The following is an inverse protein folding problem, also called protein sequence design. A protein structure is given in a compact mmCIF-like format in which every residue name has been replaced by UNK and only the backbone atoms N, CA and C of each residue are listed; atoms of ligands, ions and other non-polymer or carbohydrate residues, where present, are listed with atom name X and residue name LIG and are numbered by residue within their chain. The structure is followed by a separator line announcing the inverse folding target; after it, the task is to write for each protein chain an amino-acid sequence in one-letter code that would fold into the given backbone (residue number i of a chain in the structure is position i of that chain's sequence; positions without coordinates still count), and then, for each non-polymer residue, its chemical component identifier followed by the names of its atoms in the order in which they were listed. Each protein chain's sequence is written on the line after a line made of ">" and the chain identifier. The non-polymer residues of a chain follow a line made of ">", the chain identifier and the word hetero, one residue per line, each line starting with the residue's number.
data_IF_482040821012
#
_entry.id   IF_482040821012
#
_cell.length_a   1.000
_cell.length_b   1.000
_cell.length_c   1.000
_cell.angle_alpha   90.00
_cell.angle_beta   90.00
_cell.angle_gamma   90.00
#
_symmetry.space_group_name_H-M   'P 1'
#
loop_
_entity.id
_entity.type
_entity.pdbx_description
1 polymer ?
#
# COMPACT_ATOMS: atom_id res chain seq x y z
N UNK A 1 -15.86 -2.45 -7.42
CA UNK A 1 -14.74 -2.00 -8.03
C UNK A 1 -15.53 -0.90 -9.40
N UNK A 2 -16.89 -1.07 -10.05
CA UNK A 2 -16.77 -0.19 -10.91
C UNK A 2 -17.31 1.44 -10.23
N UNK A 3 -18.08 0.76 -8.59
CA UNK A 3 -18.34 1.86 -8.32
C UNK A 3 -17.47 2.66 -7.29
N UNK A 4 -16.58 2.34 -6.64
CA UNK A 4 -15.18 3.13 -6.36
C UNK A 4 -14.61 4.01 -7.45
N UNK A 5 -14.84 3.63 -8.51
CA UNK A 5 -13.98 3.95 -9.96
C UNK A 5 -14.45 5.28 -10.45
N UNK A 6 -16.47 4.99 -10.05
CA UNK A 6 -17.45 5.84 -10.85
C UNK A 6 -17.32 7.24 -9.53
N UNK A 7 -17.20 6.52 -7.99
CA UNK A 7 -17.27 7.92 -7.14
C UNK A 7 -16.07 8.54 -7.02
N UNK A 8 -14.88 7.98 -7.17
CA UNK A 8 -13.55 9.13 -7.04
C UNK A 8 -13.54 9.93 -8.57
N UNK A 9 -14.50 9.28 -9.77
CA UNK A 9 -14.26 10.33 -10.88
C UNK A 9 -15.69 11.14 -10.56
N UNK A 10 -16.53 11.11 -9.93
CA UNK A 10 -17.70 12.29 -9.41
C UNK A 10 -16.57 12.98 -8.64
N UNK A 11 -15.87 12.89 -7.09
CA UNK A 11 -15.85 13.79 -6.55
C UNK A 11 -14.59 14.37 -7.56
N UNK A 12 -13.94 13.76 -8.66
CA UNK A 12 -12.81 14.90 -9.40
C UNK A 12 -13.70 15.55 -10.56
N UNK A 13 -14.94 15.16 -10.52
CA UNK A 13 -16.08 16.38 -11.46
C UNK A 13 -16.65 17.32 -10.75
N UNK A 14 -16.59 16.79 -9.09
CA UNK A 14 -17.49 18.03 -8.20
C UNK A 14 -16.38 18.81 -7.92
N UNK A 15 -15.27 18.38 -7.53
CA UNK A 15 -13.71 19.46 -7.78
C UNK A 15 -13.48 20.29 -8.80
N UNK A 16 -13.42 19.66 -9.85
CA UNK A 16 -13.65 20.79 -11.34
C UNK A 16 -14.75 21.77 -11.13
N UNK A 17 -15.42 21.60 -10.97
CA UNK A 17 -17.05 22.11 -11.26
C UNK A 17 -17.19 23.00 -10.28
N UNK A 18 -16.94 22.97 -8.68
CA UNK A 18 -16.25 23.71 -7.87
C UNK A 18 -15.12 25.16 -7.90
N UNK A 19 -13.93 24.38 -8.70
CA UNK A 19 -12.83 25.23 -9.29
C UNK A 19 -13.23 25.93 -10.30
N UNK A 20 -14.20 25.77 -11.31
CA UNK A 20 -14.75 26.69 -11.83
C UNK A 20 -15.43 27.88 -11.26
N UNK A 21 -16.42 27.37 -10.56
CA UNK A 21 -17.48 28.30 -9.88
C UNK A 21 -16.69 29.32 -9.17
N UNK A 22 -15.83 28.65 -8.32
CA UNK A 22 -14.63 29.75 -7.35
C UNK A 22 -13.94 30.45 -8.35
N UNK A 23 -13.81 30.27 -9.73
CA UNK A 23 -12.90 30.84 -10.67
C UNK A 23 -13.73 31.95 -11.16
N UNK A 24 -15.12 31.71 -11.28
CA UNK A 24 -16.26 32.44 -11.40
C UNK A 24 -16.70 33.76 -10.64
N UNK A 25 -16.52 33.28 -9.47
CA UNK A 25 -16.85 33.88 -7.88
C UNK A 25 -15.66 35.12 -7.85
N UNK A 26 -14.34 34.84 -8.44
CA UNK A 26 -13.32 35.64 -7.65
C UNK A 26 -13.56 37.02 -9.04
N UNK A 27 -13.62 36.43 -10.46
CA UNK A 27 -13.99 37.30 -11.33
C UNK A 27 -15.15 38.54 -11.36
N UNK A 28 -16.23 37.90 -10.77
CA UNK A 28 -17.26 38.80 -9.99
C UNK A 28 -16.85 39.68 -9.46
N UNK A 29 -16.21 38.90 -8.11
CA UNK A 29 -15.53 39.90 -6.78
C UNK A 29 -14.22 40.65 -7.22
N UNK A 30 -13.09 40.36 -8.70
CA UNK A 30 -12.78 41.61 -8.93
C UNK A 30 -13.30 42.74 -9.80
N UNK A 31 -14.51 42.12 -10.47
CA UNK A 31 -15.12 43.75 -11.38
C UNK A 31 -16.20 43.82 -10.31
N UNK A 32 -16.36 43.78 -9.13
CA UNK A 32 -17.15 44.58 -7.90
C UNK A 32 -16.31 45.38 -7.42
N UNK A 33 -15.14 45.05 -7.00
CA UNK A 33 -14.02 45.63 -6.63
C UNK A 33 -13.34 46.88 -6.81
N UNK A 34 -13.50 46.72 -8.73
CA UNK A 34 -13.42 47.75 -9.73
C UNK A 34 -14.17 48.70 -9.62
N UNK A 35 -15.09 48.50 -9.57
CA UNK A 35 -16.58 49.61 -9.52
C UNK A 35 -16.70 50.00 -8.17
N UNK A 36 -15.97 49.30 -6.52
CA UNK A 36 -15.85 49.76 -5.64
C UNK A 36 -14.63 50.97 -5.83
N UNK A 37 -13.96 50.75 -6.13
CA UNK A 37 -12.53 51.58 -6.66
C UNK A 37 -13.11 52.64 -7.23
N UNK A 38 -13.65 52.71 -8.61
CA UNK A 38 -14.16 53.87 -9.45
C UNK A 38 -15.32 54.70 -8.52
N UNK A 39 -16.25 53.59 -7.30
CA UNK A 39 -17.17 54.64 -6.59
C UNK A 39 -16.42 55.47 -5.93
N UNK A 40 -15.41 54.72 -4.75
CA UNK A 40 -14.40 55.52 -4.23
C UNK A 40 -13.66 56.71 -4.95
N UNK A 41 -13.03 56.54 -5.59
CA UNK A 41 -12.70 57.88 -6.31
C UNK A 41 -13.95 59.10 -6.98
N UNK A 42 -14.91 58.51 -6.68
CA UNK A 42 -16.08 59.56 -6.89
C UNK A 42 -17.01 60.22 -5.75
N UNK A 43 -16.55 59.50 -5.22
CA UNK A 43 -16.83 60.06 -3.46
C UNK A 43 -16.03 61.19 -3.23
N UNK A 44 -14.90 60.64 -3.24
CA UNK A 44 -13.55 61.76 -3.05
C UNK A 44 -13.58 63.08 -3.40
N UNK A 45 -14.94 63.04 -4.74
CA UNK A 45 -14.79 64.32 -5.69
C UNK A 45 -15.70 65.56 -4.84
N UNK A 46 -16.86 64.31 -4.53
CA UNK A 46 -17.94 65.15 -4.06
C UNK A 46 -17.99 64.97 -2.33
N UNK A 47 -16.91 65.22 -1.68
CA UNK A 47 -17.01 65.64 -0.20
C UNK A 47 -15.76 66.50 0.30
N UNK A 48 -15.87 67.49 -0.14
CA UNK A 48 -15.05 68.53 0.92
C UNK A 48 -16.29 69.81 1.09
N UNK A 49 -17.73 69.79 1.87
CA UNK A 49 -18.05 70.87 2.53
C UNK A 49 -18.53 70.44 3.81
N UNK A 50 -17.63 70.72 5.14
CA UNK A 50 -17.97 71.37 6.11
C UNK A 50 -19.26 70.66 7.46
N UNK A 51 -18.61 69.90 7.88
CA UNK A 51 -18.73 70.02 9.42
C UNK A 51 -18.94 68.81 10.35
N UNK A 52 -17.96 68.16 11.46
CA UNK A 52 -18.34 68.09 12.47
C UNK A 52 -16.79 67.48 13.51
N UNK A 53 -15.98 68.26 14.53
CA UNK A 53 -14.87 68.28 14.49
C UNK A 53 -14.74 67.76 16.08
N UNK A 54 -15.30 66.52 16.50
CA UNK A 54 -15.05 65.91 17.86
C UNK A 54 -15.38 64.49 17.77
N UNK A 55 -15.59 64.35 16.45
CA UNK A 55 -15.69 62.55 16.75
C UNK A 55 -14.92 62.16 15.51
N UNK A 56 -14.34 63.45 14.68
CA UNK A 56 -13.66 63.09 13.88
C UNK A 56 -12.07 62.57 14.22
N UNK A 57 -11.65 63.00 15.62
CA UNK A 57 -10.11 62.64 16.28
C UNK A 57 -9.86 61.14 17.17
N UNK A 58 -11.17 60.59 17.19
CA UNK A 58 -11.44 59.53 17.75
C UNK A 58 -11.73 58.39 16.48
N UNK A 59 -12.31 59.23 15.63
CA UNK A 59 -12.51 57.92 13.95
C UNK A 59 -10.96 58.32 13.42
N UNK A 60 -10.72 59.18 13.45
CA UNK A 60 -8.71 59.02 12.84
C UNK A 60 -8.32 58.52 13.39
N UNK A 61 -8.15 58.57 14.66
CA UNK A 61 -6.98 57.42 15.37
C UNK A 61 -7.28 55.78 15.43
N UNK A 62 -8.72 55.46 15.30
CA UNK A 62 -9.24 54.18 15.14
C UNK A 62 -9.15 53.71 13.27
N UNK A 63 -9.27 54.75 12.46
CA UNK A 63 -9.03 54.82 10.74
C UNK A 63 -7.55 54.47 10.57
N UNK A 64 -6.61 55.06 11.46
CA UNK A 64 -5.07 54.72 11.62
C UNK A 64 -4.34 53.75 11.52
N UNK A 65 -5.02 52.90 13.10
CA UNK A 65 -4.82 51.71 13.46
C UNK A 65 -5.14 50.29 12.79
N UNK A 66 -6.52 50.75 12.23
CA UNK A 66 -6.82 49.50 11.35
C UNK A 66 -6.73 49.22 10.36
N UNK A 67 -6.01 51.15 9.73
CA UNK A 67 -5.16 51.12 8.17
C UNK A 67 -3.69 50.28 8.64
N UNK A 68 -3.17 50.65 9.84
CA UNK A 68 -2.03 50.05 10.03
C UNK A 68 -1.94 48.54 10.17
N UNK A 69 -3.42 47.95 10.61
CA UNK A 69 -3.25 46.25 10.84
C UNK A 69 -3.76 45.71 9.18
N UNK A 70 -4.58 46.40 8.83
CA UNK A 70 -4.79 46.01 7.04
C UNK A 70 -3.84 45.83 6.53
N UNK A 71 -2.78 46.94 6.88
CA UNK A 71 -1.26 47.30 5.77
C UNK A 71 -0.31 45.55 6.26
N UNK A 72 -0.41 45.64 7.96
CA UNK A 72 0.35 44.73 8.10
C UNK A 72 -0.15 43.27 7.71
N UNK A 73 -1.59 43.07 8.05
CA UNK A 73 -2.08 41.28 7.33
C UNK A 73 -1.91 41.53 5.81
N UNK A 74 -2.04 42.63 4.92
CA UNK A 74 -1.88 42.41 3.55
C UNK A 74 -0.65 42.44 2.70
N UNK A 75 1.01 42.66 3.69
CA UNK A 75 1.75 42.51 3.72
C UNK A 75 2.25 41.19 3.86
N UNK A 76 1.82 40.61 5.19
CA UNK A 76 2.20 38.66 6.09
C UNK A 76 1.38 38.32 4.60
N UNK A 77 -0.05 38.26 4.30
CA UNK A 77 -0.41 37.80 2.99
C UNK A 77 0.38 37.54 1.81
N UNK A 78 0.71 38.56 1.28
CA UNK A 78 1.93 39.01 -0.06
C UNK A 78 3.16 38.06 0.05
N UNK A 79 3.79 37.87 1.67
CA UNK A 79 4.63 36.79 1.55
C UNK A 79 4.51 35.85 1.88
N UNK A 80 3.33 35.09 2.70
CA UNK A 80 2.98 33.67 2.44
C UNK A 80 2.56 33.74 0.82
N UNK A 81 1.78 34.47 -0.19
CA UNK A 81 1.87 34.21 -1.16
C UNK A 81 3.38 34.12 -2.09
N UNK A 82 4.15 34.79 -1.73
CA UNK A 82 5.55 34.92 -2.50
C UNK A 82 6.47 33.51 -2.06
N UNK A 83 6.21 33.06 -0.68
CA UNK A 83 6.92 32.01 -0.15
C UNK A 83 6.34 30.53 -0.52
N UNK A 84 4.86 30.30 -1.06
CA UNK A 84 3.96 29.18 -1.47
C UNK A 84 4.55 29.40 -3.22
N UNK A 85 4.61 30.55 -3.74
CA UNK A 85 4.78 30.38 -5.44
C UNK A 85 6.40 30.12 -4.95
N UNK A 86 7.49 30.24 -4.21
CA UNK A 86 8.42 30.24 -4.45
C UNK A 86 8.88 28.07 -3.70
N UNK A 87 7.64 27.79 -2.85
CA UNK A 87 7.69 26.59 -2.84
C UNK A 87 7.11 26.11 -4.12
N UNK A 88 6.11 26.09 -4.64
CA UNK A 88 5.62 25.81 -5.96
C UNK A 88 6.57 25.34 -7.22
N UNK A 89 7.46 26.51 -7.53
CA UNK A 89 8.93 26.36 -7.65
C UNK A 89 9.90 25.62 -7.60
N UNK A 90 10.07 25.39 -6.37
CA UNK A 90 10.74 24.15 -6.22
C UNK A 90 10.55 22.44 -6.54
N UNK A 91 8.80 22.87 -5.69
CA UNK A 91 8.12 21.61 -6.41
C UNK A 91 8.60 21.20 -7.68
N UNK A 92 8.01 22.26 -8.53
CA UNK A 92 8.22 22.08 -10.20
C UNK A 92 9.69 21.88 -10.70
N UNK A 93 10.75 22.46 -9.44
CA UNK A 93 12.10 22.03 -10.37
C UNK A 93 12.49 20.67 -9.78
N UNK A 94 12.17 19.75 -8.31
CA UNK A 94 12.35 18.70 -8.36
C UNK A 94 11.17 17.49 -8.76
N UNK A 95 10.15 18.05 -9.52
CA UNK A 95 8.91 17.31 -10.17
C UNK A 95 10.20 17.20 -11.68
N UNK A 96 10.90 18.63 -12.32
CA UNK A 96 11.72 18.37 -13.08
C UNK A 96 13.06 17.46 -12.83
N UNK A 97 13.66 17.39 -11.64
CA UNK A 97 15.09 16.72 -11.83
C UNK A 97 14.54 14.98 -11.57
N UNK A 98 13.31 14.83 -10.74
CA UNK A 98 12.87 13.61 -10.96
C UNK A 98 12.51 12.99 -12.21
N UNK A 99 11.52 14.12 -13.03
CA UNK A 99 11.48 13.50 -14.29
C UNK A 99 12.85 13.24 -15.32
N UNK A 100 13.47 14.23 -15.48
CA UNK A 100 15.08 14.36 -15.63
C UNK A 100 16.20 12.84 -15.03
N UNK A 101 16.11 12.68 -13.84
CA UNK A 101 16.69 11.70 -13.33
C UNK A 101 15.76 10.14 -13.85
N UNK A 102 14.52 10.26 -13.77
CA UNK A 102 13.22 8.94 -14.44
C UNK A 102 14.21 9.36 -15.88
N UNK A 103 13.98 10.12 -16.58
CA UNK A 103 14.35 10.14 -18.62
C UNK A 103 15.66 9.66 -18.48
N UNK A 104 16.52 10.09 -17.41
CA UNK A 104 18.05 9.62 -17.35
C UNK A 104 17.71 7.97 -17.23
N UNK A 105 17.36 7.47 -16.21
CA UNK A 105 16.90 6.08 -15.87
C UNK A 105 16.57 5.14 -17.27
N UNK A 106 15.58 5.91 -17.99
CA UNK A 106 14.47 5.43 -18.96
C UNK A 106 15.87 5.46 -20.33
N UNK A 107 16.36 6.72 -20.31
CA UNK A 107 17.55 6.48 -21.43
C UNK A 107 18.86 5.61 -21.17
N UNK A 108 19.22 5.65 -19.62
CA UNK A 108 20.22 4.04 -20.13
C UNK A 108 19.51 2.67 -19.74
N UNK A 109 18.35 2.49 -19.22
CA UNK A 109 17.56 1.99 -19.65
C UNK A 109 17.47 0.88 -20.66
N UNK A 110 16.95 1.74 -22.04
CA UNK A 110 16.84 2.06 -22.86
C UNK A 110 17.89 1.20 -23.94
N UNK A 111 19.38 1.56 -23.83
CA UNK A 111 20.49 1.61 -24.29
C UNK A 111 21.63 0.20 -23.68
N UNK A 112 20.98 -0.30 -22.86
CA UNK A 112 21.81 -1.38 -22.10
C UNK A 112 21.01 -2.58 -21.64
N UNK A 113 19.31 -2.56 -21.14
CA UNK A 113 18.60 -3.70 -20.66
C UNK A 113 17.12 -3.67 -20.83
N UNK A 114 16.74 -3.42 -21.77
CA UNK A 114 15.36 -3.70 -22.28
C UNK A 114 14.18 -4.52 -21.55
N UNK A 115 13.78 -4.24 -20.29
CA UNK A 115 12.45 -4.75 -19.99
C UNK A 115 11.84 -4.33 -19.07
N UNK A 116 11.32 -2.63 -18.84
CA UNK A 116 10.78 -2.29 -18.36
C UNK A 116 9.26 -2.96 -18.21
N UNK A 117 8.61 -3.12 -19.36
CA UNK A 117 7.39 -3.98 -19.19
C UNK A 117 7.34 -5.33 -17.91
N UNK A 118 8.35 -6.34 -18.01
CA UNK A 118 8.37 -7.34 -16.88
C UNK A 118 7.74 -6.51 -14.93
N UNK A 119 8.34 -5.85 -14.48
CA UNK A 119 7.91 -5.37 -13.22
C UNK A 119 6.94 -4.14 -12.75
N UNK A 120 6.33 -4.21 -13.44
CA UNK A 120 5.08 -3.14 -13.50
C UNK A 120 4.45 -3.70 -12.09
N UNK A 121 4.13 -2.60 -10.72
CA UNK A 121 3.28 -2.73 -10.14
C UNK A 121 1.87 -3.31 -10.36
N UNK A 122 1.58 -3.11 -11.33
CA UNK A 122 0.12 -4.08 -11.65
C UNK A 122 0.23 -5.29 -11.86
N UNK A 123 1.28 -5.98 -12.35
CA UNK A 123 1.27 -7.28 -12.84
C UNK A 123 1.94 -8.04 -11.15
N UNK A 124 1.99 -7.21 -10.19
CA UNK A 124 2.31 -8.64 -8.96
C UNK A 124 0.98 -7.54 -8.22
N UNK A 125 0.51 -6.56 -8.28
CA UNK A 125 -1.35 -6.72 -7.99
C UNK A 125 -1.90 -8.20 -8.49
N UNK A 126 -2.07 -7.99 -10.05
CA UNK A 126 -2.90 -9.28 -10.60
C UNK A 126 -1.79 -10.62 -9.73
N UNK A 127 -0.87 -10.98 -9.84
CA UNK A 127 0.01 -12.30 -8.82
C UNK A 127 -1.02 -12.29 -7.68
N UNK A 128 -1.05 -11.15 -6.85
CA UNK A 128 -1.38 -11.20 -5.75
C UNK A 128 -3.09 -11.73 -5.89
N UNK A 129 -3.90 -10.91 -6.43
CA UNK A 129 -5.28 -11.56 -6.35
C UNK A 129 -5.38 -12.93 -7.17
N UNK A 130 -4.80 -13.22 -7.94
CA UNK A 130 -4.92 -14.66 -8.43
C UNK A 130 -4.98 -15.80 -7.06
N UNK A 131 -3.78 -15.52 -6.20
CA UNK A 131 -3.35 -16.06 -5.01
C UNK A 131 -4.15 -15.71 -3.86
N UNK A 132 -4.99 -14.51 -3.89
CA UNK A 132 -6.29 -14.66 -3.10
C UNK A 132 -7.45 -15.65 -3.12
N UNK A 133 -7.82 -15.47 -5.06
CA UNK A 133 -8.80 -16.50 -5.35
C UNK A 133 -8.60 -17.93 -5.25
N UNK A 134 -7.54 -18.42 -5.28
CA UNK A 134 -7.06 -19.48 -4.89
C UNK A 134 -6.69 -20.39 -3.50
N UNK A 135 -6.70 -19.28 -2.63
CA UNK A 135 -6.50 -19.42 -1.38
C UNK A 135 -7.69 -19.50 -0.97
N UNK A 136 -8.46 -18.73 -1.39
CA UNK A 136 -10.40 -18.79 -1.00
C UNK A 136 -10.64 -20.20 -1.60
N UNK A 137 -10.44 -20.93 -2.62
CA UNK A 137 -10.93 -22.03 -2.95
C UNK A 137 -10.04 -23.21 -1.88
N UNK A 138 -9.13 -22.78 -1.84
CA UNK A 138 -8.36 -23.83 -1.12
C UNK A 138 -8.70 -24.23 0.51
N UNK A 139 -8.72 -22.98 0.55
CA UNK A 139 -9.19 -23.61 2.54
C UNK A 139 -10.78 -23.17 2.39
N UNK A 140 -11.55 -23.36 1.43
CA UNK A 140 -13.06 -23.95 1.60
C UNK A 140 -13.13 -24.58 2.42
N UNK A 141 -14.27 -24.84 3.80
CA UNK A 141 -14.44 -25.79 4.71
C UNK A 141 -16.04 -26.03 4.65
N UNK A 142 -16.62 -25.46 4.43
CA UNK A 142 -17.89 -25.53 3.81
C UNK A 142 -18.62 -25.31 2.73
N UNK A 143 -19.71 -26.08 2.16
CA UNK A 143 -20.09 -26.11 1.24
C UNK A 143 -20.56 -27.86 0.91
N UNK A 144 -21.30 -28.37 -0.56
CA UNK A 144 -21.66 -29.39 -0.52
C UNK A 144 -20.50 -30.63 -0.40
N UNK A 145 -18.88 -30.46 -0.38
CA UNK A 145 -17.95 -30.76 -1.03
C UNK A 145 -17.23 -30.94 0.13
N UNK A 146 -17.73 -30.40 1.33
CA UNK A 146 -16.66 -30.22 3.05
C UNK A 146 -17.49 -30.44 3.79
N UNK A 147 -16.94 -30.82 4.89
CA UNK A 147 -17.65 -31.03 6.40
C UNK A 147 -16.42 -30.70 7.54
N UNK A 148 -16.85 -29.74 8.26
CA UNK A 148 -15.91 -29.64 9.61
C UNK A 148 -15.90 -30.17 10.07
N UNK A 149 -14.05 -30.64 10.99
CA UNK A 149 -13.79 -31.55 12.00
C UNK A 149 -14.00 -30.66 13.06
N UNK A 150 -14.89 -30.16 13.62
CA UNK A 150 -15.63 -29.01 15.14
C UNK A 150 -14.33 -28.94 15.78
N UNK A 151 -14.07 -30.51 16.41
CA UNK A 151 -13.08 -29.94 17.39
C UNK A 151 -11.46 -29.74 17.34
N UNK A 152 -10.96 -30.14 16.50
CA UNK A 152 -9.74 -29.63 15.41
C UNK A 152 -10.26 -28.31 15.27
N UNK A 153 -11.19 -27.90 14.68
CA UNK A 153 -11.28 -26.44 14.16
C UNK A 153 -11.44 -25.78 15.20
N UNK A 154 -12.25 -25.57 16.32
CA UNK A 154 -12.13 -24.62 17.77
C UNK A 154 -11.00 -24.46 18.41
N UNK A 155 -10.00 -26.07 18.19
CA UNK A 155 -9.09 -26.07 18.51
C UNK A 155 -7.82 -24.78 18.04
N UNK A 156 -7.89 -24.46 16.95
CA UNK A 156 -6.98 -23.69 16.10
C UNK A 156 -7.62 -22.48 16.38
N UNK A 157 -9.33 -21.76 16.46
CA UNK A 157 -9.97 -21.16 16.67
C UNK A 157 -9.48 -20.41 17.94
N UNK A 158 -9.36 -20.84 18.78
CA UNK A 158 -9.11 -20.41 20.26
C UNK A 158 -7.38 -20.62 20.27
N UNK A 159 -6.35 -20.74 19.92
CA UNK A 159 -5.26 -21.15 19.27
C UNK A 159 -4.77 -19.00 18.92
N UNK A 160 -5.37 -18.94 17.91
CA UNK A 160 -5.52 -17.71 17.86
C UNK A 160 -6.56 -16.29 18.17
N UNK A 161 -7.04 -16.73 19.46
CA UNK A 161 -7.75 -15.94 20.30
C UNK A 161 -9.34 -15.63 19.36
N UNK A 162 -9.92 -16.52 18.15
CA UNK A 162 -10.87 -15.83 17.89
C UNK A 162 -11.84 -16.63 18.66
N UNK A 163 -13.15 -15.45 18.56
CA UNK A 163 -14.26 -15.64 19.78
C UNK A 163 -15.37 -16.23 19.02
N UNK A 164 -15.08 -16.97 17.94
CA UNK A 164 -16.31 -17.92 17.28
C UNK A 164 -15.73 -19.10 17.45
N UNK A 165 -17.30 -20.01 17.86
CA UNK A 165 -17.09 -21.87 17.83
C UNK A 165 -17.88 -22.12 16.55
N UNK A 166 -17.15 -23.25 16.03
CA UNK A 166 -18.15 -24.27 15.86
C UNK A 166 -19.06 -25.79 16.02
N UNK A 167 -20.19 -25.65 15.71
CA UNK A 167 -20.58 -25.50 14.14
C UNK A 167 -21.65 -24.05 14.04
N UNK A 168 -21.13 -23.03 13.44
CA UNK A 168 -21.74 -21.81 12.89
C UNK A 168 -21.58 -20.98 11.68
N UNK A 169 -22.20 -20.62 10.87
CA UNK A 169 -21.60 -20.25 9.43
C UNK A 169 -20.46 -19.05 9.86
N UNK A 170 -20.63 -18.33 10.80
CA UNK A 170 -19.56 -17.20 11.22
C UNK A 170 -18.12 -18.03 11.74
N UNK A 171 -18.46 -19.20 12.03
CA UNK A 171 -17.24 -19.47 12.69
C UNK A 171 -16.77 -20.73 11.31
N UNK A 172 -17.44 -20.95 10.51
CA UNK A 172 -16.44 -21.83 8.93
C UNK A 172 -16.23 -20.20 8.40
N UNK A 173 -16.79 -19.51 7.93
CA UNK A 173 -16.10 -18.29 7.67
C UNK A 173 -14.77 -17.75 8.20
N UNK A 174 -14.77 -17.45 9.38
CA UNK A 174 -13.32 -17.47 10.07
C UNK A 174 -12.36 -18.01 10.12
N UNK A 175 -12.74 -19.65 10.18
CA UNK A 175 -11.92 -20.43 9.63
C UNK A 175 -11.54 -20.38 8.49
N UNK A 176 -11.64 -20.63 7.29
CA UNK A 176 -11.29 -20.49 6.05
C UNK A 176 -10.13 -19.16 5.94
N UNK A 177 -10.83 -17.89 6.35
CA UNK A 177 -9.67 -17.09 6.73
C UNK A 177 -8.34 -16.98 6.87
N UNK A 178 -8.53 -17.76 8.32
CA UNK A 178 -7.50 -18.09 9.19
C UNK A 178 -6.69 -19.47 8.56
N UNK A 179 -7.33 -19.96 8.07
CA UNK A 179 -6.50 -21.06 7.13
C UNK A 179 -5.57 -20.53 6.12
N UNK A 180 -6.41 -19.73 5.63
CA UNK A 180 -5.03 -18.77 4.50
C UNK A 180 -3.89 -18.24 5.31
N UNK A 181 -4.42 -17.64 6.08
CA UNK A 181 -3.02 -17.36 7.37
C UNK A 181 -2.05 -17.90 7.33
N UNK A 182 -2.50 -19.24 7.83
CA UNK A 182 -1.77 -20.59 8.47
C UNK A 182 -1.26 -20.72 6.94
N UNK A 183 -1.56 -21.35 6.09
CA UNK A 183 -0.76 -21.58 4.73
C UNK A 183 -0.05 -20.26 4.68
N UNK A 184 0.04 -19.53 4.39
CA UNK A 184 1.01 -18.11 3.88
C UNK A 184 2.21 -18.54 4.80
N UNK A 185 1.82 -18.09 6.18
CA UNK A 185 2.62 -18.18 7.29
C UNK A 185 3.76 -19.50 7.06
N UNK A 186 3.34 -20.84 7.23
CA UNK A 186 3.59 -22.13 6.90
C UNK A 186 4.87 -22.55 5.77
N UNK A 187 4.35 -21.66 4.73
CA UNK A 187 5.33 -21.77 3.62
C UNK A 187 6.31 -20.86 3.42
N UNK A 188 6.00 -19.64 3.91
CA UNK A 188 7.43 -18.31 4.21
C UNK A 188 8.41 -19.13 5.38
N UNK A 189 7.87 -19.66 6.23
CA UNK A 189 8.95 -20.69 7.63
C UNK A 189 9.49 -21.50 7.07
N UNK A 190 9.24 -22.24 5.85
CA UNK A 190 9.67 -23.64 5.17
C UNK A 190 10.77 -22.85 4.16
N UNK A 191 10.01 -21.92 3.58
CA UNK A 191 11.46 -21.11 2.61
C UNK A 191 12.39 -20.66 3.49
N UNK A 192 12.57 -19.76 4.29
CA UNK A 192 13.00 -19.32 5.42
C UNK A 192 14.63 -20.44 5.88
N UNK A 193 14.08 -21.43 6.51
CA UNK A 193 15.11 -22.68 6.57
C UNK A 193 15.41 -23.10 5.71
N UNK A 194 14.87 -23.43 4.45
CA UNK A 194 15.47 -23.76 3.40
C UNK A 194 17.14 -22.95 2.50
N UNK A 195 16.60 -21.51 3.25
CA UNK A 195 17.42 -20.56 2.51
C UNK A 195 18.66 -19.96 3.73
N UNK A 196 18.44 -20.38 4.93
CA UNK A 196 19.04 -20.39 6.05
C UNK A 196 20.03 -21.66 5.72
N UNK A 197 19.88 -23.05 5.26
CA UNK A 197 20.57 -24.45 5.02
C UNK A 197 20.13 -25.13 6.78
N UNK A 198 18.72 -24.77 7.44
CA UNK A 198 18.44 -25.67 8.43
C UNK A 198 17.77 -26.43 8.50
N UNK A 199 17.83 -26.98 6.71
CA UNK A 199 16.94 -27.77 5.97
C UNK A 199 18.23 -29.40 5.66
N UNK A 200 18.13 -30.49 6.99
CA UNK A 200 18.55 -31.62 6.40
C UNK A 200 18.69 -31.99 5.52
N UNK A 201 20.06 -32.45 4.69
CA UNK A 201 19.95 -32.75 3.15
C UNK A 201 20.44 -31.43 1.70
N UNK A 202 20.02 -30.74 2.12
CA UNK A 202 19.89 -28.82 1.65
C UNK A 202 21.84 -28.50 1.21
N UNK A 203 22.73 -29.51 1.66
CA UNK A 203 24.15 -28.90 1.85
C UNK A 203 24.66 -28.97 0.43
N UNK A 204 24.24 -29.92 -0.55
CA UNK A 204 25.29 -29.86 -1.71
C UNK A 204 24.02 -29.59 -2.97
N UNK A 205 22.94 -28.99 -3.01
CA UNK A 205 22.16 -29.33 -4.03
C UNK A 205 21.49 -27.13 -4.17
N UNK A 206 21.14 -26.84 -3.38
CA UNK A 206 20.06 -25.50 -3.33
C UNK A 206 20.38 -24.27 -3.83
N UNK A 207 20.85 -24.51 -5.46
CA UNK A 207 21.27 -23.23 -6.14
C UNK A 207 20.74 -22.00 -5.88
N UNK A 208 19.46 -21.76 -5.56
CA UNK A 208 18.64 -20.63 -5.31
C UNK A 208 19.28 -20.29 -4.16
N UNK A 209 19.70 -20.92 -3.10
CA UNK A 209 20.31 -20.45 -1.67
C UNK A 209 21.49 -19.93 -2.16
N UNK A 210 22.54 -20.49 -3.15
CA UNK A 210 23.95 -19.85 -3.18
C UNK A 210 23.51 -19.08 -4.24
N UNK A 211 22.63 -18.66 -4.79
CA UNK A 211 22.45 -17.51 -6.10
C UNK A 211 21.85 -16.25 -4.45
N UNK A 212 21.15 -16.52 -4.17
CA UNK A 212 20.46 -15.79 -3.18
C UNK A 212 21.57 -14.95 -2.07
N UNK A 213 22.82 -15.18 -1.29
CA UNK A 213 23.88 -15.22 -0.53
C UNK A 213 24.39 -14.70 -1.15
N UNK A 214 25.08 -15.10 -2.40
CA UNK A 214 25.98 -14.60 -3.32
C UNK A 214 25.87 -12.79 -3.90
N UNK A 215 24.17 -13.03 -4.26
CA UNK A 215 23.56 -11.28 -4.89
C UNK A 215 23.51 -10.74 -3.21
N UNK A 216 23.29 -10.99 -2.03
CA UNK A 216 23.56 -10.06 -1.15
C UNK A 216 24.56 -9.49 -0.83
N UNK A 217 25.50 -10.63 -0.88
CA UNK A 217 26.94 -10.40 -0.56
C UNK A 217 27.65 -9.43 -1.48
N UNK A 218 27.02 -9.11 -2.93
CA UNK A 218 27.47 -8.46 -4.06
C UNK A 218 27.02 -6.93 -3.94
N UNK A 219 25.41 -6.98 -3.71
CA UNK A 219 24.63 -6.02 -3.23
C UNK A 219 25.62 -5.27 -2.00
N UNK A 220 26.05 -5.39 -0.97
CA UNK A 220 26.55 -4.85 -0.02
C UNK A 220 28.21 -4.50 -0.73
N UNK A 221 28.89 -4.94 -1.33
CA UNK A 221 30.11 -4.65 -1.81
C UNK A 221 29.88 -4.13 -2.12
N UNK A 222 28.99 -3.18 -3.53
CA UNK A 222 28.72 -2.16 -4.26
C UNK A 222 28.27 -1.11 -3.35
N UNK A 223 27.29 -1.19 -2.07
CA UNK A 223 26.93 -0.62 -1.50
C UNK A 223 28.24 0.62 -0.75
N UNK A 224 29.55 -0.63 -0.49
CA UNK A 224 30.74 -0.16 0.25
C UNK A 224 31.57 0.36 -0.94
N UNK A 225 31.54 -0.32 -2.14
CA UNK A 225 31.98 0.62 -3.12
C UNK A 225 31.78 2.30 -3.42
N UNK A 226 30.52 2.43 -3.24
CA UNK A 226 29.95 4.04 -3.64
C UNK A 226 30.30 4.45 -2.15
N UNK A 227 29.74 4.50 -1.17
CA UNK A 227 29.87 4.85 0.47
C UNK A 227 31.14 5.15 0.45
N UNK A 228 32.47 3.99 0.15
CA UNK A 228 34.32 4.68 0.42
C UNK A 228 35.04 5.12 -0.74
N UNK A 229 34.50 5.52 -2.03
CA UNK A 229 35.51 5.72 -3.45
C UNK A 229 34.53 7.06 -3.56
N UNK A 230 35.57 8.07 -4.27
CA UNK A 230 35.12 9.31 -4.62
C UNK A 230 34.41 8.83 -6.03
N UNK A 231 33.10 9.32 -6.21
CA UNK A 231 32.25 9.62 -7.20
C UNK A 231 30.98 10.02 -7.04
N UNK A 232 30.53 10.67 -8.09
CA UNK A 232 29.07 10.97 -7.56
C UNK A 232 28.21 10.08 -8.80
N UNK A 233 28.22 9.58 -9.60
CA UNK A 233 27.73 8.90 -10.73
C UNK A 233 26.45 8.35 -9.95
N UNK A 234 25.56 8.17 -10.70
CA UNK A 234 23.96 7.66 -10.44
C UNK A 234 24.09 6.09 -10.90
N UNK A 235 25.54 5.38 -11.64
CA UNK A 235 25.32 4.13 -11.76
C UNK A 235 25.54 2.96 -10.52
N UNK A 236 26.65 3.52 -10.00
CA UNK A 236 27.10 3.05 -8.71
C UNK A 236 25.90 2.72 -7.89
N UNK A 237 25.17 3.93 -7.74
CA UNK A 237 24.19 4.47 -6.48
C UNK A 237 23.01 3.36 -6.72
N UNK A 238 22.64 3.21 -8.19
CA UNK A 238 21.57 2.46 -8.59
C UNK A 238 22.15 0.75 -8.90
N UNK A 239 23.18 0.43 -9.36
CA UNK A 239 23.77 -0.73 -9.18
C UNK A 239 23.45 -1.67 -8.15
N UNK A 240 23.13 -1.42 -7.31
CA UNK A 240 22.75 -2.98 -5.88
C UNK A 240 21.38 -3.03 -6.66
N UNK A 241 20.51 -1.68 -6.52
CA UNK A 241 18.93 -2.63 -7.00
C UNK A 241 18.56 -3.11 -8.29
N UNK A 242 19.45 -2.89 -9.23
CA UNK A 242 19.62 -3.65 -10.40
C UNK A 242 19.73 -5.39 -10.47
N UNK A 243 21.21 -5.32 -9.98
CA UNK A 243 21.61 -6.65 -9.65
C UNK A 243 20.31 -7.51 -8.79
N UNK A 244 19.73 -6.89 -8.12
CA UNK A 244 18.85 -7.45 -7.35
C UNK A 244 17.91 -8.22 -7.86
N UNK A 245 17.59 -6.81 -8.91
CA UNK A 245 15.76 -7.43 -9.53
C UNK A 245 16.10 -7.89 -10.65
N UNK A 246 17.34 -7.81 -11.19
CA UNK A 246 17.56 -8.68 -12.30
C UNK A 246 17.57 -10.39 -11.39
N UNK A 247 18.54 -10.79 -10.84
CA UNK A 247 18.99 -12.22 -9.69
C UNK A 247 17.21 -12.59 -9.53
N UNK A 248 16.30 -12.00 -8.42
CA UNK A 248 15.21 -12.46 -8.06
C UNK A 248 14.16 -12.40 -9.37
N UNK A 249 14.03 -11.81 -10.42
CA UNK A 249 13.89 -12.20 -11.65
C UNK A 249 13.86 -13.45 -12.17
N UNK A 250 14.91 -13.99 -11.97
CA UNK A 250 15.90 -15.13 -12.55
C UNK A 250 14.85 -16.73 -11.93
N UNK A 251 15.55 -16.17 -10.66
CA UNK A 251 14.83 -16.79 -9.39
C UNK A 251 13.26 -16.92 -9.44
N UNK A 252 12.68 -16.34 -9.78
CA UNK A 252 11.20 -16.08 -9.80
C UNK A 252 10.67 -17.52 -11.27
N UNK A 253 11.23 -17.19 -12.22
CA UNK A 253 11.52 -18.01 -13.33
C UNK A 253 12.12 -19.36 -13.21
N UNK A 254 12.86 -19.51 -12.73
CA UNK A 254 13.30 -21.13 -12.51
C UNK A 254 14.08 -21.40 -11.53
N UNK A 255 13.72 -20.15 -9.99
CA UNK A 255 14.16 -20.91 -9.11
C UNK A 255 13.59 -21.94 -7.86
N UNK A 256 12.44 -22.12 -8.31
CA UNK A 256 11.64 -22.92 -8.09
C UNK A 256 10.26 -23.55 -8.54
N UNK A 257 10.50 -24.59 -9.49
CA UNK A 257 9.89 -25.59 -10.71
C UNK A 257 8.90 -26.43 -9.87
N UNK A 258 7.41 -26.67 -10.10
CA UNK A 258 6.53 -27.09 -9.41
C UNK A 258 6.98 -28.77 -9.22
N UNK A 259 7.99 -29.18 -9.32
CA UNK A 259 8.43 -30.50 -8.96
C UNK A 259 9.73 -30.57 -8.45
N UNK A 260 9.87 -29.42 -7.70
CA UNK A 260 11.15 -28.97 -7.05
C UNK A 260 10.85 -29.64 -5.29
N UNK A 261 11.78 -30.16 -4.70
CA UNK A 261 11.64 -30.71 -3.31
C UNK A 261 10.81 -30.29 -2.31
N UNK A 262 11.30 -28.86 -1.97
CA UNK A 262 10.88 -27.71 -0.88
C UNK A 262 9.46 -27.70 -1.31
N UNK A 263 9.11 -27.21 -2.65
CA UNK A 263 7.40 -27.24 -3.13
C UNK A 263 6.32 -28.01 -2.84
N UNK A 264 6.89 -29.34 -3.29
CA UNK A 264 6.21 -30.59 -3.30
C UNK A 264 6.07 -31.22 -1.62
N UNK A 265 6.67 -31.49 -0.93
CA UNK A 265 7.24 -31.60 0.39
C UNK A 265 6.63 -30.06 1.18
N UNK A 266 6.55 -29.16 1.03
CA UNK A 266 5.96 -28.17 1.86
C UNK A 266 4.44 -28.36 1.70
N UNK A 267 4.01 -28.85 -0.07
CA UNK A 267 2.11 -28.62 -0.52
C UNK A 267 2.02 -30.05 0.20
N UNK A 268 2.40 -30.84 0.19
CA UNK A 268 1.84 -32.11 1.14
C UNK A 268 1.64 -32.22 2.10
N UNK A 269 2.90 -31.43 2.83
CA UNK A 269 3.04 -31.10 4.70
C UNK A 269 1.49 -30.11 4.78
N UNK A 270 1.22 -29.11 3.87
CA UNK A 270 0.27 -27.83 4.06
C UNK A 270 -0.91 -29.05 3.94
N UNK A 271 -1.74 -29.32 2.73
CA UNK A 271 -2.80 -30.24 2.49
C UNK A 271 -3.03 -31.10 4.07
N UNK A 272 -1.99 -31.92 3.97
CA UNK A 272 -2.37 -33.01 5.64
C UNK A 272 -2.52 -32.18 6.59
N UNK A 273 -1.66 -30.80 6.37
CA UNK A 273 -1.94 -29.91 7.56
C UNK A 273 -3.87 -29.46 8.40
N UNK A 274 -4.54 -29.09 6.46
CA UNK A 274 -5.41 -28.74 5.99
C UNK A 274 -6.57 -29.64 6.86
N UNK A 275 -6.44 -30.99 5.54
CA UNK A 275 -7.16 -32.18 6.38
C UNK A 275 -7.44 -32.24 7.78
N UNK A 276 -6.68 -32.12 8.76
CA UNK A 276 -7.15 -32.36 9.96
C UNK A 276 -8.43 -31.36 10.56
N UNK A 277 -8.63 -30.00 9.66
CA UNK A 277 -9.70 -29.52 10.68
C UNK A 277 -10.90 -29.67 9.42
N UNK A 278 -10.81 -29.88 7.88
CA UNK A 278 -11.74 -30.33 6.94
C UNK A 278 -11.39 -31.73 6.49
N UNK A 279 -13.09 -32.15 6.35
CA UNK A 279 -13.26 -33.41 5.64
C UNK A 279 -13.50 -33.44 3.75
N UNK A 280 -12.81 -33.39 2.77
CA UNK A 280 -13.48 -33.49 1.29
C UNK A 280 -13.86 -34.74 1.14
N UNK A 281 -15.71 -34.75 0.85
CA UNK A 281 -16.66 -35.89 0.27
C UNK A 281 -16.31 -35.78 -1.04
N UNK A 282 -16.22 -34.71 -2.17
CA UNK A 282 -16.26 -35.21 -3.06
C UNK A 282 -15.06 -35.38 -3.74
N UNK A 283 -15.00 -36.88 -4.77
CA UNK A 283 -13.43 -37.35 -5.07
C UNK A 283 -12.92 -36.21 -5.78
N UNK A 284 -13.80 -36.11 -7.16
CA UNK A 284 -13.07 -34.98 -8.16
C UNK A 284 -11.93 -33.98 -7.34
N UNK A 285 -12.98 -33.15 -6.54
CA UNK A 285 -12.64 -32.31 -5.32
C UNK A 285 -11.02 -32.27 -4.63
N UNK A 286 -10.86 -33.81 -4.47
CA UNK A 286 -10.11 -33.87 -3.65
C UNK A 286 -8.93 -34.50 -4.58
N UNK A 287 -8.78 -34.76 -5.26
CA UNK A 287 -7.78 -35.26 -7.00
C UNK A 287 -7.18 -33.91 -7.16
N UNK A 288 -7.73 -32.58 -7.08
CA UNK A 288 -7.65 -31.70 -7.38
C UNK A 288 -6.71 -30.85 -6.42
N UNK A 289 -6.62 -31.17 -4.81
CA UNK A 289 -6.51 -30.85 -3.91
C UNK A 289 -4.53 -30.62 -3.96
N UNK A 290 -4.01 -31.96 -4.58
CA UNK A 290 -2.62 -31.57 -4.60
C UNK A 290 -1.91 -30.66 -5.28
N UNK A 291 -2.15 -31.32 -6.51
CA UNK A 291 -2.17 -29.67 -7.45
C UNK A 291 -2.16 -28.75 -7.54
N UNK A 292 -3.22 -28.05 -6.99
CA UNK A 292 -3.83 -27.00 -6.02
C UNK A 292 -3.08 -26.36 -5.16
N UNK A 293 -2.32 -27.46 -3.83
CA UNK A 293 -1.33 -26.97 -2.69
C UNK A 293 0.13 -27.02 -3.41
N UNK A 294 0.23 -27.52 -4.67
CA UNK A 294 1.79 -27.30 -5.26
C UNK A 294 1.44 -26.04 -6.30
N UNK A 295 1.05 -25.52 -6.47
CA UNK A 295 0.66 -24.11 -7.16
C UNK A 295 0.18 -23.26 -6.33
N UNK A 296 -0.39 -22.92 -4.98
CA UNK A 296 -0.36 -22.06 -4.21
C UNK A 296 1.27 -21.85 -3.62
N UNK A 297 1.61 -23.12 -2.58
CA UNK A 297 3.20 -22.98 -2.52
C UNK A 297 3.78 -22.30 -3.08
N UNK A 298 4.17 -22.83 -4.86
CA UNK A 298 4.71 -21.95 -5.67
C UNK A 298 4.54 -20.48 -5.59
N UNK A 299 3.42 -20.08 -5.83
CA UNK A 299 2.95 -18.74 -6.13
C UNK A 299 3.22 -17.96 -4.71
N UNK A 300 3.27 -18.70 -3.79
CA UNK A 300 3.39 -17.64 -2.58
C UNK A 300 4.83 -17.40 -2.53
N UNK A 301 5.58 -18.60 -2.61
CA UNK A 301 6.90 -18.22 -2.79
C UNK A 301 7.31 -16.92 -4.10
N UNK A 302 7.07 -17.38 -4.74
CA UNK A 302 7.25 -16.25 -5.44
C UNK A 302 6.82 -14.99 -5.72
N UNK A 303 5.81 -15.05 -5.06
CA UNK A 303 5.30 -13.67 -4.86
C UNK A 303 6.28 -12.89 -3.52
N UNK A 304 6.24 -13.58 -2.67
CA UNK A 304 7.00 -12.77 -1.39
C UNK A 304 8.23 -13.15 -0.86
N UNK A 305 8.96 -13.82 -1.70
CA UNK A 305 10.43 -13.84 -1.84
C UNK A 305 11.26 -13.48 -3.19
N UNK A 306 10.12 -13.53 -4.11
CA UNK A 306 10.80 -13.23 -5.41
C UNK A 306 10.42 -11.77 -5.95
N UNK A 307 8.68 -11.91 -6.19
CA UNK A 307 8.37 -10.62 -7.09
C UNK A 307 8.82 -9.26 -6.05
N UNK A 308 8.50 -9.40 -4.90
CA UNK A 308 9.08 -8.47 -3.53
C UNK A 308 9.95 -7.55 -4.12
N UNK A 309 11.54 -8.60 -3.94
CA UNK A 309 12.25 -8.21 -4.48
C UNK A 309 12.50 -7.70 -6.11
N UNK A 310 11.87 -7.43 -6.81
CA UNK A 310 12.08 -7.11 -8.30
C UNK A 310 11.38 -5.66 -8.15
N UNK A 311 10.53 -5.61 -7.18
CA UNK A 311 10.26 -3.86 -7.35
C UNK A 311 11.46 -2.77 -6.67
N UNK A 312 11.11 -1.43 -7.39
CA UNK A 312 12.42 -0.55 -7.24
C UNK A 312 12.37 -0.29 -5.65
N UNK A 313 11.38 -0.22 -5.18
CA UNK A 313 11.36 0.03 -3.47
C UNK A 313 10.54 -1.68 -3.00
N UNK A 314 11.57 -2.50 -2.31
CA UNK A 314 11.00 -3.80 -1.50
C UNK A 314 9.73 -3.04 -1.04
N UNK A 315 8.40 -3.48 -1.37
CA UNK A 315 7.13 -4.01 -0.24
C UNK A 315 7.68 -5.11 1.01
N UNK A 316 6.98 -5.09 1.72
CA UNK A 316 7.11 -5.78 3.18
C UNK A 316 5.40 -5.92 3.13
N UNK A 317 4.77 -7.05 3.92
CA UNK A 317 3.44 -7.43 4.56
C UNK A 317 3.38 -7.31 5.92
N UNK A 318 2.48 -6.84 6.63
CA UNK A 318 1.89 -6.83 8.25
C UNK A 318 0.27 -7.78 8.02
N UNK A 319 0.27 -9.05 8.82
CA UNK A 319 -0.94 -9.46 9.57
C UNK A 319 -1.43 -8.37 10.62
N UNK A 320 -2.40 -8.97 10.68
CA UNK A 320 -3.22 -8.06 12.06
C UNK A 320 -3.82 -9.67 12.37
N UNK A 321 -3.36 -9.30 14.24
CA UNK A 321 -3.82 -10.44 14.83
C UNK A 321 -5.48 -9.86 15.67
N UNK A 322 -6.31 -11.17 15.95
CA UNK A 322 -7.76 -10.82 16.95
C UNK A 322 -7.19 -9.58 17.97
N UNK A 323 -8.37 -8.87 17.71
CA UNK A 323 -8.37 -7.93 19.12
C UNK A 323 -7.58 -6.43 18.75
N UNK A 324 -6.69 -6.52 17.16
CA UNK A 324 -6.16 -5.45 17.27
C UNK A 324 -7.64 -4.20 16.51
N UNK A 325 -7.19 -3.06 17.01
CA UNK A 325 -8.21 -2.05 16.11
C UNK A 325 -8.50 -2.15 14.54
N UNK A 326 -9.69 -1.86 14.35
CA UNK A 326 -9.45 -1.91 12.93
C UNK A 326 -8.73 -0.51 12.38
N UNK A 327 -8.16 -0.68 11.27
CA UNK A 327 -7.50 0.30 10.63
C UNK A 327 -7.65 0.29 8.94
N UNK A 328 -8.97 0.92 8.58
CA UNK A 328 -9.59 1.41 7.37
C UNK A 328 -8.24 1.55 6.23
N UNK A 329 -7.39 2.35 5.96
CA UNK A 329 -6.44 2.41 5.17
C UNK A 329 -5.54 1.12 4.96
N UNK A 330 -5.00 0.51 5.65
CA UNK A 330 -4.33 -1.24 5.69
C UNK A 330 -5.12 -2.13 5.81
N UNK A 331 -6.57 -2.09 6.31
CA UNK A 331 -7.80 -3.25 5.95
C UNK A 331 -8.84 -3.32 5.41
N UNK A 332 -9.02 -4.93 5.02
CA UNK A 332 -10.78 -4.58 4.10
C UNK A 332 -11.69 -5.44 4.58
N UNK A 333 -12.40 -4.91 4.62
CA UNK A 333 -13.45 -6.18 5.55
C UNK A 333 -15.27 -5.95 5.71
N UNK A 334 -15.80 -6.34 5.52
CA UNK A 334 -17.50 -6.30 5.97
C UNK A 334 -17.91 -5.50 7.21
N UNK A 335 -16.93 -3.94 7.01
CA UNK A 335 -17.07 -2.58 7.94
C UNK A 335 -17.02 -1.22 7.06
N UNK A 336 -18.25 -0.52 8.00
CA UNK A 336 -17.76 0.71 7.53
C UNK A 336 -16.50 1.21 8.07
N UNK A 337 -16.43 3.09 7.79
CA UNK A 337 -15.30 3.93 8.43
C UNK A 337 -16.34 4.25 10.06
N UNK A 338 -17.48 4.43 10.14
CA UNK A 338 -17.90 4.59 11.19
C UNK A 338 -18.00 3.39 12.42
N UNK A 339 -17.94 1.91 11.76
CA UNK A 339 -17.97 0.90 12.58
C UNK A 339 -16.73 0.74 13.13
N UNK A 340 -15.28 1.56 12.54
CA UNK A 340 -14.13 0.99 13.16
C UNK A 340 -13.96 1.28 14.81
N UNK A 341 -14.83 2.06 15.49
CA UNK A 341 -14.41 2.51 16.77
C UNK A 341 -15.02 1.13 17.73
N UNK A 342 -16.14 0.68 16.84
CA UNK A 342 -17.07 0.08 17.75
C UNK A 342 -16.51 -1.76 17.51
N UNK A 343 -15.37 -2.11 16.59
CA UNK A 343 -15.11 -2.93 15.96
C UNK A 343 -13.70 -3.28 16.64
N UNK A 344 -13.02 -4.79 16.51
CA UNK A 344 -11.64 -5.07 15.97
C UNK A 344 -12.03 -6.19 15.12
N UNK A 345 -10.12 -6.61 14.92
CA UNK A 345 -10.02 -7.58 14.20
C UNK A 345 -10.58 -9.11 14.74
N UNK A 346 -11.35 -9.65 14.06
CA UNK A 346 -11.43 -11.21 14.46
C UNK A 346 -10.55 -11.76 14.20
N UNK A 347 -9.94 -12.03 12.65
CA UNK A 347 -9.29 -13.08 11.86
C UNK A 347 -8.79 -11.64 10.86
N UNK A 348 -7.19 -12.30 10.66
CA UNK A 348 -7.02 -11.39 9.25
C UNK A 348 -6.49 -12.92 8.39
N UNK A 349 -6.99 -13.36 6.92
CA UNK A 349 -6.74 -14.15 6.41
C UNK A 349 -5.70 -13.86 5.35
N UNK A 350 -5.73 -12.46 4.87
CA UNK A 350 -4.38 -12.41 4.19
C UNK A 350 -4.10 -11.04 4.44
N UNK A 351 -2.38 -10.86 4.09
CA UNK A 351 -1.70 -9.86 5.38
C UNK A 351 -2.05 -8.61 4.38
N UNK A 352 -1.84 -7.02 4.62
CA UNK A 352 -1.56 -5.89 4.23
C UNK A 352 -0.26 -5.76 3.54
N UNK A 353 0.02 -5.59 2.31
CA UNK A 353 1.41 -5.18 1.10
C UNK A 353 1.27 -4.00 0.92
N UNK A 354 2.76 -3.68 1.28
CA UNK A 354 3.37 -2.39 0.86
C UNK A 354 4.29 -1.97 1.65
N UNK A 355 4.92 -0.44 1.58
CA UNK A 355 6.00 0.13 1.79
C UNK A 355 6.02 1.23 3.08
N UNK A 356 5.84 0.36 4.32
CA UNK A 356 5.64 1.46 5.38
C UNK A 356 6.78 1.90 6.04
N UNK A 357 6.42 3.14 5.83
CA UNK A 357 7.75 4.14 6.85
C UNK A 357 7.21 4.92 7.83
N UNK A 358 6.52 4.14 8.54
CA UNK A 358 5.86 4.67 9.74
C UNK A 358 5.15 5.95 10.16
N UNK A 359 5.06 6.59 8.70
CA UNK A 359 3.99 7.91 8.86
C UNK A 359 2.67 7.24 7.99
N UNK A 360 1.64 7.47 8.31
CA UNK A 360 0.36 7.33 7.57
C UNK A 360 0.27 7.65 5.73
N UNK A 361 0.35 8.67 5.71
CA UNK A 361 0.73 9.68 4.29
C UNK A 361 1.70 9.22 3.59
N UNK A 362 3.16 8.75 4.18
CA UNK A 362 3.84 8.25 3.09
C UNK A 362 3.65 6.87 2.82
N UNK A 363 3.04 5.84 4.14
CA UNK A 363 2.60 4.50 3.44
C UNK A 363 2.37 4.41 1.98
N UNK A 364 3.00 3.53 0.95
CA UNK A 364 2.85 3.39 0.01
C UNK A 364 1.63 1.62 -0.25
N UNK A 365 0.66 1.70 0.37
CA UNK A 365 0.16 0.81 0.36
C UNK A 365 -0.65 0.12 -1.30
N UNK A 366 -0.08 -1.32 -1.16
CA UNK A 366 -0.42 -1.92 -2.46
C UNK A 366 -1.17 -2.83 -2.71
N UNK A 367 -1.69 -3.65 -1.34
CA UNK A 367 -3.15 -4.11 -0.66
C UNK A 367 -3.42 -4.52 0.36
N UNK A 368 -4.50 -3.82 1.05
CA UNK A 368 -5.42 -3.93 1.99
C UNK A 368 -5.20 -4.99 2.72
N UNK A 369 -5.22 -5.64 3.65
CA UNK A 369 -5.06 -6.55 4.74
C UNK A 369 -6.59 -7.39 4.31
N UNK A 370 -7.20 -8.85 4.41
CA UNK A 370 -8.29 -9.25 4.28
C UNK A 370 -8.71 -9.99 5.65
N UNK A 371 -9.63 -8.89 6.54
CA UNK A 371 -10.04 -8.97 7.46
C UNK A 371 -11.57 -9.43 7.44
N UNK A 372 -11.98 -10.66 8.69
CA UNK A 372 -12.77 -10.34 9.54
C UNK A 372 -13.04 -9.21 10.47
N UNK A 373 -14.20 -8.89 10.71
CA UNK A 373 -14.39 -7.85 11.90
C UNK A 373 -14.51 -8.39 13.00
N UNK A 374 -15.09 -8.15 14.45
CA UNK A 374 -16.07 -8.59 15.46
C UNK A 374 -16.26 -7.26 16.30
N UNK A 375 -17.56 -7.36 17.10
CA UNK A 375 -17.42 -6.17 17.65
C UNK A 375 -16.93 -6.38 18.90
N UNK A 376 -16.56 -4.56 19.28
CA UNK A 376 -15.07 -4.90 21.14
C UNK A 376 -16.30 -5.63 22.14
N UNK A 377 -15.60 -6.27 23.21
CA UNK A 377 -16.71 -6.81 24.43
C UNK A 377 -16.35 -5.08 24.99
N UNK A 378 -17.51 -4.27 25.22
CA UNK A 378 -17.85 -3.31 26.11
C UNK A 378 -17.68 -3.28 27.48
#
# INVERSE_FOLDING_TARGET
>A
SNKQLIEGTQDIRELLKTNEDLTAQVKELMKENSKQQIALGNLTKVSWNDNESQNSKKLIGNSTILEDELQGTRDTQELSKRENENLKAQVIELIKENSKQQAALDNLTNAFWNDDELHNSKKLIQYITDLQDMLTDFTMVQGSDYKIINNEANALLRAFRCEVNCPSLRASLVLGFLLQRVIIVKILVEVEKYLNGMLEGSRGTALERDIVNTTETLINQTILLEKNRKGEDDITKITPIKIRQHVYSALSCRGFPSDHSLITTTASKLLHKINRFRKIVDEETKNEMDDLAIQITHKVINIFFFSFKTQASVPTYKFFDAGQALEPHLMQGAFGNDDSEKSEVEVCGFPCIGIFTGDELSDKIFIKAQIIPRSKRL
#
